data_IF_199607233938
#
_entry.id   IF_199607233938
#
_cell.length_a   1.000
_cell.length_b   1.000
_cell.length_c   1.000
_cell.angle_alpha   90.00
_cell.angle_beta   90.00
_cell.angle_gamma   90.00
#
_symmetry.space_group_name_H-M   'P 1'
#
loop_
_entity.id
_entity.type
_entity.pdbx_description
1 polymer ?
#
# COMPACT_ATOMS: atom_id res chain seq x y z
N UNK A 1 37.96 -7.34 -4.08
CA UNK A 1 37.30 -7.15 -2.77
C UNK A 1 37.56 -5.59 -2.41
N UNK A 2 38.53 -4.89 -2.31
CA UNK A 2 38.32 -2.83 -2.82
C UNK A 2 37.37 -2.61 -3.78
N UNK A 3 37.21 -2.80 -4.90
CA UNK A 3 36.71 -2.66 -6.29
C UNK A 3 35.03 -3.02 -6.06
N UNK A 4 34.81 -4.29 -5.37
CA UNK A 4 33.28 -4.32 -4.92
C UNK A 4 33.30 -3.15 -3.94
N UNK A 5 34.21 -3.02 -3.00
CA UNK A 5 33.56 -2.14 -2.14
C UNK A 5 33.50 -0.51 -2.58
N UNK A 6 34.64 -0.26 -3.77
CA UNK A 6 34.04 0.94 -4.36
C UNK A 6 32.43 1.11 -5.61
N UNK A 7 32.96 -0.55 -5.97
CA UNK A 7 30.99 -0.56 -6.72
C UNK A 7 29.84 -0.19 -5.58
N UNK A 8 30.20 -0.61 -4.04
CA UNK A 8 29.38 -0.11 -3.83
C UNK A 8 29.22 1.34 -2.86
N UNK A 9 29.86 1.82 -3.13
CA UNK A 9 30.29 3.00 -2.57
C UNK A 9 30.21 4.41 -3.72
N UNK A 10 30.23 3.45 -4.94
CA UNK A 10 29.40 4.50 -6.18
C UNK A 10 28.43 4.84 -6.01
N UNK A 11 27.95 6.20 -6.61
CA UNK A 11 26.37 6.57 -6.80
C UNK A 11 25.54 5.65 -7.43
N UNK A 12 26.00 4.82 -8.09
CA UNK A 12 25.25 3.72 -8.46
C UNK A 12 24.53 3.02 -6.83
N UNK A 13 25.37 1.91 -6.37
CA UNK A 13 25.43 1.37 -5.14
C UNK A 13 24.34 2.11 -4.10
N UNK A 14 24.82 3.38 -4.08
CA UNK A 14 23.85 3.97 -2.79
C UNK A 14 22.26 4.20 -3.01
N UNK A 15 22.37 4.49 -4.27
CA UNK A 15 20.57 4.39 -4.94
C UNK A 15 19.98 2.95 -4.95
N UNK A 16 20.77 1.82 -5.26
CA UNK A 16 20.65 0.49 -4.73
C UNK A 16 20.25 -0.27 -3.60
N UNK A 17 20.92 0.42 -2.63
CA UNK A 17 20.85 0.33 -1.64
C UNK A 17 19.69 0.73 -0.54
N UNK A 18 19.36 2.33 -1.07
CA UNK A 18 18.02 3.23 -0.79
C UNK A 18 17.02 2.61 -1.24
N UNK A 19 16.98 1.65 -2.64
CA UNK A 19 15.83 1.49 -3.34
C UNK A 19 15.54 0.42 -2.12
N UNK A 20 16.45 -1.03 -1.92
CA UNK A 20 16.44 -2.26 -0.99
C UNK A 20 15.66 -1.49 0.22
N UNK A 21 16.16 -1.00 1.03
CA UNK A 21 15.18 -0.35 2.24
C UNK A 21 13.95 -0.12 2.19
N UNK A 22 13.77 0.36 1.04
CA UNK A 22 12.27 1.20 0.71
C UNK A 22 11.19 -0.22 0.21
N UNK A 23 12.31 -0.91 -0.86
CA UNK A 23 11.01 -2.13 -0.99
C UNK A 23 11.00 -3.11 -0.07
N UNK A 24 12.27 -3.20 0.97
CA UNK A 24 11.61 -3.83 2.07
C UNK A 24 10.46 -3.71 3.12
N UNK A 25 10.76 -2.22 3.25
CA UNK A 25 9.68 -1.63 4.25
C UNK A 25 8.19 -1.41 3.27
N UNK A 26 8.01 -1.38 1.82
CA UNK A 26 7.11 -1.65 1.32
C UNK A 26 6.35 -2.98 1.06
N UNK A 27 7.48 -4.23 1.13
CA UNK A 27 7.16 -5.71 1.70
C UNK A 27 6.28 -5.53 2.91
N UNK A 28 7.00 -4.93 3.75
CA UNK A 28 6.53 -5.22 5.37
C UNK A 28 5.20 -4.98 5.23
N UNK A 29 4.64 -3.49 4.58
CA UNK A 29 3.35 -3.02 4.41
C UNK A 29 2.69 -3.33 4.12
N UNK A 30 2.81 -4.49 2.71
CA UNK A 30 2.46 -4.84 2.03
C UNK A 30 1.45 -6.21 2.99
N UNK A 31 2.07 -7.12 3.80
CA UNK A 31 2.36 -8.11 4.66
C UNK A 31 1.27 -7.80 5.49
N UNK A 32 1.64 -6.64 6.36
CA UNK A 32 0.76 -6.10 7.42
C UNK A 32 -0.92 -6.01 6.62
N UNK A 33 -1.22 -5.22 5.41
CA UNK A 33 -2.41 -5.31 4.79
C UNK A 33 -3.13 -6.76 4.75
N UNK A 34 -2.22 -7.61 4.04
CA UNK A 34 -2.81 -9.33 4.06
C UNK A 34 -3.44 -9.25 5.25
N UNK A 35 -2.11 -9.24 6.42
CA UNK A 35 -2.71 -10.02 7.71
C UNK A 35 -3.91 -9.19 7.98
N UNK A 36 -4.20 -7.39 7.93
CA UNK A 36 -4.79 -7.26 8.53
C UNK A 36 -6.74 -7.81 7.49
N UNK A 37 -6.04 -7.89 6.42
CA UNK A 37 -8.12 -8.50 6.17
C UNK A 37 -7.91 -10.15 6.43
N UNK A 38 -7.37 -10.93 6.76
CA UNK A 38 -7.40 -12.24 7.72
C UNK A 38 -7.38 -11.60 9.14
N UNK A 39 -7.08 -10.75 10.08
CA UNK A 39 -7.26 -10.81 11.53
C UNK A 39 -8.72 -10.01 11.94
N UNK A 40 -8.87 -9.07 11.05
CA UNK A 40 -10.30 -7.96 11.31
C UNK A 40 -11.60 -9.08 11.17
N UNK A 41 -12.90 -8.91 12.31
CA UNK A 41 -13.47 -9.97 11.63
C UNK A 41 -14.49 -9.29 10.80
N UNK A 42 -14.97 -7.77 11.16
CA UNK A 42 -15.89 -6.64 10.55
C UNK A 42 -15.02 -6.08 9.12
N UNK A 43 -15.80 -6.39 7.87
CA UNK A 43 -15.93 -6.15 6.70
C UNK A 43 -14.97 -4.23 7.01
N UNK A 44 -15.85 -3.19 7.70
CA UNK A 44 -15.66 -1.95 7.59
C UNK A 44 -13.93 -1.47 8.41
N UNK A 45 -13.91 -2.53 9.09
CA UNK A 45 -12.73 -2.60 9.91
C UNK A 45 -11.29 -3.07 8.93
N UNK A 46 -11.44 -4.09 8.17
CA UNK A 46 -10.77 -4.98 7.14
C UNK A 46 -10.48 -3.84 5.98
N UNK A 47 -11.47 -3.22 5.57
CA UNK A 47 -11.20 -2.23 4.51
C UNK A 47 -9.95 -1.56 5.35
N UNK A 48 -10.58 -0.61 6.55
CA UNK A 48 -9.54 0.31 7.09
C UNK A 48 -7.94 -0.06 7.39
N UNK A 49 -8.07 -1.37 7.94
CA UNK A 49 -6.40 -1.74 7.55
C UNK A 49 -6.15 -2.38 6.64
N UNK A 50 -6.93 -2.54 5.84
CA UNK A 50 -5.88 -2.91 4.20
C UNK A 50 -5.58 -1.63 3.48
N UNK A 51 -6.66 -0.94 3.26
CA UNK A 51 -6.16 0.60 2.51
C UNK A 51 -4.76 1.20 2.71
N UNK A 52 -4.55 1.36 4.07
CA UNK A 52 -3.85 2.34 4.21
C UNK A 52 -1.99 1.79 4.45
N UNK A 53 -1.80 0.12 4.61
CA UNK A 53 -0.79 -0.19 4.13
C UNK A 53 -0.69 -0.68 2.99
N UNK A 54 -1.49 -0.68 2.44
CA UNK A 54 -1.24 -0.50 0.82
C UNK A 54 -0.79 -0.07 0.06
N UNK A 55 -1.50 1.32 -0.02
CA UNK A 55 -1.14 2.67 -0.40
C UNK A 55 0.08 3.41 -0.55
N UNK A 56 0.05 2.89 0.89
CA UNK A 56 2.23 3.34 1.63
C UNK A 56 2.99 2.39 1.36
N UNK A 57 2.32 1.23 1.39
CA UNK A 57 3.29 0.08 0.68
C UNK A 57 3.85 0.29 -1.08
N UNK A 58 2.72 0.18 -1.78
CA UNK A 58 2.96 0.51 -3.17
C UNK A 58 3.71 1.93 -3.65
N UNK A 59 3.11 3.02 -2.68
CA UNK A 59 3.89 4.37 -2.81
C UNK A 59 5.66 4.48 -2.62
N UNK A 60 6.08 3.48 -1.72
CA UNK A 60 7.40 3.32 -1.14
C UNK A 60 7.96 2.15 -2.40
N UNK A 61 7.05 1.20 -2.43
CA UNK A 61 7.64 0.60 -3.88
C UNK A 61 8.11 1.35 -5.80
N UNK A 62 6.79 2.41 -5.71
CA UNK A 62 7.44 3.32 -6.81
C UNK A 62 8.13 3.62 -6.13
N UNK A 63 8.88 4.48 -5.19
CA UNK A 63 9.76 5.40 -5.24
C UNK A 63 10.95 4.69 -5.43
N UNK A 64 11.01 2.97 -5.09
CA UNK A 64 12.34 2.88 -4.79
C UNK A 64 12.53 2.11 -6.44
N UNK A 65 11.61 1.78 -7.40
CA UNK A 65 11.64 1.93 -8.88
C UNK A 65 12.61 3.09 -9.15
N UNK A 66 11.81 4.29 -9.07
CA UNK A 66 12.39 5.55 -9.51
C UNK A 66 14.01 5.96 -9.22
N UNK A 67 14.30 5.25 -7.94
CA UNK A 67 15.32 5.90 -6.85
C UNK A 67 16.06 4.81 -7.83
N UNK A 68 15.94 3.34 -8.21
CA UNK A 68 17.11 2.23 -9.09
C UNK A 68 17.04 2.69 -9.90
N UNK A 69 16.08 2.68 -10.88
CA UNK A 69 16.19 3.21 -12.61
C UNK A 69 17.31 4.65 -12.71
N UNK A 70 16.33 5.66 -11.70
CA UNK A 70 17.38 6.87 -12.35
C UNK A 70 16.85 7.51 -13.57
N UNK A 71 15.72 7.31 -14.22
CA UNK A 71 15.52 7.85 -15.02
C UNK A 71 13.95 8.92 -15.21
N UNK A 72 13.85 9.80 -16.15
CA UNK A 72 12.99 10.73 -16.72
C UNK A 72 11.84 9.83 -16.59
N UNK A 73 11.60 8.79 -17.60
CA UNK A 73 10.89 7.70 -18.31
C UNK A 73 10.44 7.12 -17.26
N UNK A 74 10.82 6.54 -16.27
CA UNK A 74 10.34 5.74 -14.69
C UNK A 74 9.99 6.65 -14.06
N UNK A 75 9.71 7.98 -13.70
CA UNK A 75 8.94 8.90 -13.37
C UNK A 75 7.61 9.00 -13.91
N UNK A 76 7.91 9.38 -14.82
CA UNK A 76 6.25 9.04 -15.81
C UNK A 76 5.71 8.57 -15.69
N UNK A 77 6.28 7.15 -15.38
CA UNK A 77 5.60 5.62 -15.93
C UNK A 77 5.09 5.39 -14.08
N UNK A 78 5.62 5.78 -13.45
CA UNK A 78 5.07 5.50 -12.10
C UNK A 78 3.94 6.50 -11.46
N UNK A 79 4.07 7.93 -12.28
CA UNK A 79 3.00 8.66 -11.45
C UNK A 79 1.53 8.21 -11.83
N UNK A 80 1.24 7.84 -12.62
CA UNK A 80 -0.31 7.36 -13.25
C UNK A 80 -0.44 6.65 -11.94
N UNK A 81 0.28 5.31 -12.16
CA UNK A 81 0.21 4.44 -10.85
C UNK A 81 0.05 4.57 -9.78
N UNK A 82 0.35 5.67 -9.23
CA UNK A 82 0.16 6.07 -8.00
C UNK A 82 -0.80 6.95 -8.13
N UNK A 83 -1.24 7.36 -8.97
CA UNK A 83 -2.26 8.81 -8.97
C UNK A 83 -3.87 7.38 -9.42
N UNK A 84 -3.63 6.46 -10.17
CA UNK A 84 -4.87 5.42 -10.09
C UNK A 84 -5.13 4.72 -8.58
N UNK A 85 -3.84 3.87 -8.10
CA UNK A 85 -3.94 3.47 -6.91
C UNK A 85 -4.91 4.90 -5.76
N UNK A 86 -4.57 5.98 -5.75
CA UNK A 86 -5.39 6.87 -4.82
C UNK A 86 -6.95 6.98 -5.47
N UNK A 87 -7.27 6.62 -6.43
CA UNK A 87 -8.56 6.34 -6.60
C UNK A 87 -9.30 5.08 -6.33
N UNK A 88 -8.39 4.52 -7.31
CA UNK A 88 -8.66 3.02 -7.14
C UNK A 88 -9.47 2.62 -5.40
N UNK A 89 -8.40 2.93 -4.40
CA UNK A 89 -8.85 2.58 -3.24
C UNK A 89 -9.78 2.95 -2.58
N UNK A 90 -10.42 4.67 -2.55
CA UNK A 90 -11.57 5.18 -2.50
C UNK A 90 -12.78 4.14 -2.85
N UNK A 91 -12.68 4.21 -4.73
CA UNK A 91 -14.07 3.64 -5.10
C UNK A 91 -13.63 2.33 -4.59
N UNK A 92 -13.07 1.71 -4.29
CA UNK A 92 -13.34 0.16 -3.74
C UNK A 92 -13.83 0.27 -2.68
N UNK A 93 -13.00 1.12 -1.82
CA UNK A 93 -13.64 0.80 -0.45
C UNK A 93 -15.10 1.42 -0.50
N UNK A 94 -15.83 2.26 -1.02
CA UNK A 94 -17.02 3.02 -1.45
C UNK A 94 -18.20 1.29 -1.44
N UNK A 95 -17.96 1.23 -2.58
CA UNK A 95 -18.63 -0.36 -3.51
C UNK A 95 -18.58 -1.19 -2.45
N UNK A 96 -17.56 -2.18 -1.88
CA UNK A 96 -17.50 -2.99 -0.84
C UNK A 96 -18.04 -2.68 0.80
N UNK A 97 -18.11 -1.42 1.17
CA UNK A 97 -19.13 -0.56 2.17
C UNK A 97 -20.49 -0.53 1.90
N UNK A 98 -20.83 -0.29 0.70
CA UNK A 98 -22.45 -0.51 0.21
C UNK A 98 -22.63 -2.02 0.09
N UNK A 99 -22.02 -2.38 -0.48
CA UNK A 99 -22.32 -4.50 -0.68
C UNK A 99 -22.27 -4.84 0.39
N UNK A 100 -21.66 -4.85 1.66
CA UNK A 100 -21.84 -5.08 2.67
C UNK A 100 -23.06 -4.66 3.95
N UNK A 101 -23.54 -3.56 3.12
CA UNK A 101 -24.60 -2.76 3.98
C UNK A 101 -26.18 -3.66 3.62
N UNK A 102 -26.01 -4.09 2.00
CA UNK A 102 -27.27 -4.80 0.98
C UNK A 102 -26.87 -6.57 2.49
N UNK A 103 -25.49 -7.11 2.11
CA UNK A 103 -25.55 -8.17 2.68
C UNK A 103 -25.92 -8.24 4.23
N UNK A 104 -25.72 -7.26 5.14
CA UNK A 104 -26.16 -7.54 6.57
C UNK A 104 -24.87 -7.72 7.21
N UNK A 105 -23.93 -7.61 6.43
CA UNK A 105 -22.54 -8.33 6.79
C UNK A 105 -21.66 -7.67 7.45
N UNK A 106 -22.39 -7.29 8.79
CA UNK A 106 -21.44 -6.38 10.17
C UNK A 106 -22.19 -6.83 11.12
N UNK A 107 -21.15 -6.32 12.18
CA UNK A 107 -21.28 -6.94 13.44
C UNK A 107 -21.63 -5.34 14.28
N UNK A 108 -22.71 -5.76 13.71
CA UNK A 108 -24.23 -4.55 14.79
C UNK A 108 -23.86 -4.79 15.98
N UNK A 109 -23.44 -5.83 17.08
CA UNK A 109 -23.05 -6.18 18.65
C UNK A 109 -21.74 -4.85 18.95
N UNK A 110 -20.95 -4.58 17.81
CA UNK A 110 -20.07 -3.77 17.81
C UNK A 110 -20.09 -2.17 17.90
N UNK A 111 -21.17 -2.06 17.41
CA UNK A 111 -21.60 -0.35 16.61
C UNK A 111 -22.11 0.12 18.35
N UNK A 112 -21.68 1.07 18.55
CA UNK A 112 -22.36 2.02 19.52
C UNK A 112 -23.70 2.81 19.33
N UNK A 113 -23.49 2.69 17.98
CA UNK A 113 -24.63 4.14 17.45
C UNK A 113 -24.53 3.24 15.68
N UNK A 114 -25.89 2.86 15.40
CA UNK A 114 -26.24 2.50 13.79
C UNK A 114 -27.65 3.39 13.15
N UNK A 115 -26.90 4.43 12.68
CA UNK A 115 -28.21 5.32 12.12
C UNK A 115 -28.63 4.39 10.62
N UNK A 116 -28.31 3.14 10.20
CA UNK A 116 -28.62 2.66 9.37
C UNK A 116 -30.13 1.51 9.65
N UNK A 117 -30.64 1.44 11.07
CA UNK A 117 -31.65 1.00 11.47
C UNK A 117 -33.04 1.77 11.38
N UNK A 118 -33.52 3.07 11.37
CA UNK A 118 -34.07 4.11 11.48
C UNK A 118 -35.07 3.79 10.77
#
# INVERSE_FOLDING_TARGET
>A
MIAILESFVDGAGVRAWIALALLLVASALSLAAAIGIVRFPDPLVRLHAMAKPQVLGLALALAAVVVAVWTWTAFWVVVPVLVFQLFLVPVSTHMIARAGLRSNDYRHEDLLVDDTED
#
